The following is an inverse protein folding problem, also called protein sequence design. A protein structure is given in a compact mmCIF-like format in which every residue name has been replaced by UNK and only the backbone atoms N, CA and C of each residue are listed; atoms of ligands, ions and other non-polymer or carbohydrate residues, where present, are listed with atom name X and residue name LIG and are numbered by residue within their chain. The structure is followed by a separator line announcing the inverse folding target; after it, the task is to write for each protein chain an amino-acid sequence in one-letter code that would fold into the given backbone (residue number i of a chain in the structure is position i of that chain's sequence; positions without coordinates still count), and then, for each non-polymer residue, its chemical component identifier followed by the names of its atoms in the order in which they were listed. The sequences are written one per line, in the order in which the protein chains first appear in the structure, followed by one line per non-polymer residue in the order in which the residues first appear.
data_IF_346157153499
#
_entry.id   IF_346157153499
#
_cell.length_a   1.000
_cell.length_b   1.000
_cell.length_c   1.000
_cell.angle_alpha   90.00
_cell.angle_beta   90.00
_cell.angle_gamma   90.00
#
_symmetry.space_group_name_H-M   'P 1'
#
loop_
_entity.id
_entity.type
_entity.pdbx_description
1 polymer ?
#
# COMPACT_ATOMS: atom_id res chain seq x y z
N UNK A 1 -5.99 30.85 82.44
CA UNK A 1 -6.25 32.15 81.40
C UNK A 1 -4.60 31.22 79.91
N UNK A 2 -5.31 31.39 78.95
CA UNK A 2 -5.02 30.76 78.06
C UNK A 2 -3.63 30.87 77.30
N UNK A 3 -3.02 29.46 76.81
CA UNK A 3 -2.14 29.57 76.33
C UNK A 3 -2.76 29.52 74.57
N UNK A 4 -1.61 30.31 73.73
CA UNK A 4 -1.46 30.32 72.57
C UNK A 4 -0.49 28.74 71.67
N UNK A 5 -1.28 28.27 70.82
CA UNK A 5 0.18 27.08 70.30
C UNK A 5 -0.07 27.71 68.73
N UNK A 6 1.49 27.89 67.99
CA UNK A 6 1.50 28.15 66.68
C UNK A 6 1.46 27.00 65.83
N UNK A 7 0.88 26.98 65.02
CA UNK A 7 0.52 26.20 64.23
C UNK A 7 1.38 26.56 62.80
N UNK A 8 2.72 26.04 62.57
CA UNK A 8 3.19 26.24 61.23
C UNK A 8 2.96 25.24 60.16
N UNK A 9 2.27 25.85 59.25
CA UNK A 9 2.04 25.16 58.30
C UNK A 9 3.27 24.84 56.68
N UNK A 10 3.36 23.66 56.27
CA UNK A 10 4.36 23.42 55.60
C UNK A 10 3.65 22.94 54.13
N UNK A 11 4.05 23.70 53.09
CA UNK A 11 3.20 23.83 51.94
C UNK A 11 4.38 23.22 51.17
N UNK A 12 4.00 21.54 50.88
CA UNK A 12 5.01 20.71 49.85
C UNK A 12 4.01 20.80 48.79
N UNK A 13 5.29 21.79 48.05
CA UNK A 13 5.10 22.27 46.23
C UNK A 13 5.41 20.82 45.26
N UNK A 14 4.62 19.60 45.30
CA UNK A 14 4.60 18.85 44.20
C UNK A 14 5.35 19.14 42.58
N UNK A 15 6.05 18.76 42.20
CA UNK A 15 6.62 19.25 41.28
C UNK A 15 6.23 17.68 40.48
N UNK A 16 5.28 18.22 39.12
CA UNK A 16 4.83 17.27 38.22
C UNK A 16 5.97 17.20 37.28
N UNK A 17 6.68 16.37 37.31
CA UNK A 17 7.45 16.11 36.24
C UNK A 17 6.55 15.55 35.14
N UNK A 18 6.00 16.23 33.73
CA UNK A 18 5.98 15.56 32.73
C UNK A 18 6.33 14.84 32.06
N UNK A 19 6.72 13.69 31.69
CA UNK A 19 7.36 12.76 30.68
C UNK A 19 7.24 13.46 29.34
N UNK A 20 7.59 14.56 28.82
CA UNK A 20 7.32 14.35 27.29
C UNK A 20 8.39 13.61 27.09
N UNK A 21 7.41 12.53 26.19
CA UNK A 21 7.51 11.13 25.02
C UNK A 21 7.96 12.50 24.26
N UNK A 22 9.45 12.18 24.23
CA UNK A 22 10.16 12.57 23.06
C UNK A 22 9.68 11.31 21.67
N UNK A 23 8.28 11.83 21.08
CA UNK A 23 7.96 11.31 20.21
C UNK A 23 8.55 10.73 18.81
N UNK A 24 9.24 9.98 19.04
CA UNK A 24 10.52 9.44 17.87
C UNK A 24 9.44 9.66 16.52
N UNK A 25 10.18 10.55 15.65
CA UNK A 25 9.66 11.00 14.17
C UNK A 25 9.06 10.00 13.47
N UNK A 26 8.59 9.06 12.73
CA UNK A 26 8.03 7.92 12.36
C UNK A 26 8.60 7.68 10.87
N UNK A 27 9.21 6.25 10.81
CA UNK A 27 9.68 5.65 10.07
C UNK A 27 9.08 5.32 8.57
N UNK A 28 9.40 5.85 7.35
CA UNK A 28 9.76 5.80 6.09
C UNK A 28 10.22 4.41 5.36
N UNK A 29 9.42 3.32 5.10
CA UNK A 29 10.31 2.21 4.74
C UNK A 29 9.97 2.56 3.44
N UNK A 30 11.00 2.09 2.02
CA UNK A 30 10.66 2.17 0.37
C UNK A 30 11.79 0.68 0.03
N UNK A 31 10.63 -0.14 -0.53
CA UNK A 31 11.12 -0.69 -1.42
C UNK A 31 11.26 -0.29 -2.90
N UNK A 32 11.74 -1.06 -3.33
CA UNK A 32 12.44 -0.75 -5.29
C UNK A 32 12.51 -1.62 -6.18
N UNK A 33 13.19 -1.77 -7.03
CA UNK A 33 13.93 -3.26 -7.66
C UNK A 33 15.46 -3.25 -7.83
N UNK A 34 15.36 -4.46 -7.96
CA UNK A 34 17.15 -4.35 -8.16
C UNK A 34 17.64 -4.93 -9.52
N UNK A 35 18.71 -4.90 -9.98
CA UNK A 35 19.28 -5.14 -11.49
C UNK A 35 20.35 -6.42 -11.23
N UNK A 36 21.15 -6.12 -10.05
CA UNK A 36 21.92 -7.04 -9.71
C UNK A 36 21.63 -7.90 -8.37
N UNK A 37 22.19 -9.37 -8.45
CA UNK A 37 22.13 -9.81 -6.85
C UNK A 37 22.89 -8.86 -5.72
N UNK A 38 22.16 -8.63 -4.55
CA UNK A 38 22.95 -7.81 -3.35
C UNK A 38 22.48 -6.68 -3.36
N UNK A 39 22.08 -6.11 -4.67
CA UNK A 39 20.79 -4.40 -4.80
C UNK A 39 20.33 -4.38 -3.39
N UNK A 40 20.69 -3.30 -2.40
CA UNK A 40 20.23 -2.55 -1.30
C UNK A 40 18.65 -2.21 -1.61
N UNK A 41 17.85 -2.46 -2.22
CA UNK A 41 16.85 -2.23 -2.68
C UNK A 41 15.59 -1.95 -1.98
N UNK A 42 16.10 -2.16 0.23
CA UNK A 42 15.17 -1.33 0.78
C UNK A 42 15.59 -0.08 1.48
N UNK A 43 15.07 1.37 1.69
CA UNK A 43 15.72 2.43 2.02
C UNK A 43 14.56 2.62 3.30
N UNK A 44 15.70 3.06 4.10
CA UNK A 44 14.48 3.77 5.24
C UNK A 44 15.06 5.30 5.48
N UNK A 45 13.97 6.02 5.85
CA UNK A 45 14.14 7.52 6.15
C UNK A 45 13.05 7.64 7.58
N UNK A 46 13.85 8.64 8.42
CA UNK A 46 12.95 9.56 9.33
C UNK A 46 12.64 10.09 8.67
N UNK A 47 11.22 10.63 8.79
CA UNK A 47 10.22 11.60 8.34
C UNK A 47 9.86 12.86 9.42
N UNK A 48 10.39 13.54 9.48
CA UNK A 48 9.49 15.10 10.26
C UNK A 48 8.31 15.56 9.90
N UNK A 49 7.68 15.00 10.37
CA UNK A 49 5.61 15.40 10.44
C UNK A 49 5.83 16.34 10.60
N UNK A 50 6.33 17.80 11.11
CA UNK A 50 5.81 19.11 11.50
C UNK A 50 6.50 19.52 9.84
N UNK A 51 7.83 19.49 9.00
CA UNK A 51 8.67 20.08 8.31
C UNK A 51 8.32 19.54 6.77
N UNK A 52 7.86 18.00 6.82
CA UNK A 52 8.25 17.26 5.97
C UNK A 52 9.22 16.45 5.58
N UNK A 53 10.55 16.91 6.36
CA UNK A 53 11.64 16.55 6.04
C UNK A 53 12.16 15.34 6.02
N UNK A 54 12.82 14.37 5.02
CA UNK A 54 13.26 13.22 4.90
C UNK A 54 14.46 13.68 5.56
N UNK A 55 15.21 12.09 6.46
CA UNK A 55 16.41 12.25 7.13
C UNK A 55 17.09 10.60 7.00
N UNK A 56 17.57 10.24 5.89
CA UNK A 56 18.32 9.24 5.55
C UNK A 56 18.81 8.07 6.57
N UNK A 57 18.21 7.16 6.85
CA UNK A 57 18.73 6.16 7.91
C UNK A 57 19.50 4.81 7.84
N UNK A 58 19.10 4.41 6.47
CA UNK A 58 20.34 2.81 5.83
C UNK A 58 19.43 2.33 4.94
N UNK A 59 19.98 1.25 4.30
CA UNK A 59 19.27 0.77 2.64
C UNK A 59 20.19 -0.67 3.05
N UNK A 60 19.41 -1.90 3.28
CA UNK A 60 19.53 -2.98 3.01
C UNK A 60 19.28 -4.17 2.14
N UNK A 61 19.99 -4.90 1.89
CA UNK A 61 19.74 -6.36 0.64
C UNK A 61 18.56 -7.20 1.78
N UNK A 62 17.24 -6.92 1.43
CA UNK A 62 16.02 -8.02 1.91
C UNK A 62 15.84 -8.87 0.63
N UNK A 63 16.69 -9.16 -0.49
CA UNK A 63 16.53 -10.28 -1.23
C UNK A 63 16.05 -9.24 -2.88
N UNK A 64 16.08 -10.03 -4.05
CA UNK A 64 15.75 -9.00 -5.26
C UNK A 64 14.51 -8.66 -5.24
N UNK A 65 14.34 -7.44 -6.21
CA UNK A 65 13.06 -7.05 -6.44
C UNK A 65 12.12 -6.17 -5.22
N UNK A 66 12.34 -6.33 -3.88
CA UNK A 66 11.03 -5.75 -3.19
C UNK A 66 10.33 -5.07 -3.34
N UNK A 67 9.60 -5.08 -4.42
CA UNK A 67 8.85 -4.32 -5.06
C UNK A 67 7.40 -3.63 -4.31
N UNK A 68 7.05 -4.33 -3.04
CA UNK A 68 6.10 -4.75 -2.42
C UNK A 68 5.88 -5.09 -1.25
N UNK A 69 5.38 -4.67 -0.32
CA UNK A 69 5.75 -5.42 1.58
C UNK A 69 4.33 -5.31 2.13
N UNK A 70 4.12 -5.85 3.20
CA UNK A 70 3.66 -5.58 4.56
C UNK A 70 3.93 -6.00 5.68
N UNK A 71 3.13 -5.59 7.05
CA UNK A 71 3.82 -5.54 8.20
C UNK A 71 2.71 -6.01 9.49
N UNK A 72 3.14 -6.73 10.15
CA UNK A 72 2.31 -6.89 11.06
C UNK A 72 2.82 -5.69 12.71
N UNK A 73 1.71 -5.27 12.93
CA UNK A 73 1.79 -4.58 14.04
C UNK A 73 1.81 -5.66 15.27
N UNK A 74 1.16 -6.86 15.00
CA UNK A 74 1.53 -7.91 16.49
C UNK A 74 2.38 -8.13 16.65
N UNK A 75 3.20 -8.71 15.43
CA UNK A 75 4.62 -9.29 15.47
C UNK A 75 6.04 -8.66 15.43
N UNK A 76 5.73 -7.05 14.87
CA UNK A 76 6.61 -6.07 14.60
C UNK A 76 7.42 -7.32 13.12
N UNK A 77 6.88 -7.80 12.28
CA UNK A 77 7.48 -8.49 11.18
C UNK A 77 6.99 -7.75 9.77
N UNK A 78 7.93 -8.30 8.69
CA UNK A 78 7.99 -7.25 7.38
C UNK A 78 7.67 -8.67 6.69
N UNK A 79 6.73 -8.56 5.58
CA UNK A 79 6.72 -9.26 4.96
C UNK A 79 6.68 -8.51 3.31
N UNK A 80 7.59 -9.14 2.50
CA UNK A 80 8.05 -8.47 1.48
C UNK A 80 8.41 -9.67 0.59
N UNK A 81 7.69 -8.96 -0.78
CA UNK A 81 7.44 -10.01 -1.95
C UNK A 81 8.70 -9.83 -3.02
N UNK A 82 9.64 -10.72 -3.17
CA UNK A 82 10.93 -10.60 -4.50
C UNK A 82 10.38 -10.87 -5.87
N UNK A 83 9.95 -9.67 -6.29
CA UNK A 83 9.32 -9.54 -8.10
C UNK A 83 10.17 -10.14 -8.74
N UNK A 84 10.57 -11.76 -8.99
CA UNK A 84 11.15 -12.49 -9.84
C UNK A 84 10.54 -13.51 -10.47
N UNK A 85 11.12 -13.53 -11.77
CA UNK A 85 10.49 -15.21 -12.13
C UNK A 85 10.98 -16.45 -11.76
N UNK A 86 12.28 -15.85 -11.04
CA UNK A 86 12.98 -17.39 -10.33
C UNK A 86 13.48 -16.45 -9.09
N UNK A 87 13.27 -17.76 -8.44
CA UNK A 87 13.66 -17.20 -6.54
C UNK A 87 14.39 -18.79 -6.15
N UNK A 88 15.39 -18.57 -5.72
CA UNK A 88 16.68 -19.21 -5.42
C UNK A 88 16.71 -20.43 -6.36
N UNK A 89 16.91 -20.32 -7.43
CA UNK A 89 17.29 -21.62 -8.46
C UNK A 89 15.65 -22.15 -8.47
N UNK A 90 14.89 -21.54 -8.41
CA UNK A 90 13.34 -22.30 -8.91
C UNK A 90 12.24 -21.37 -9.76
N UNK A 91 11.86 -21.95 -10.74
CA UNK A 91 10.88 -21.17 -11.18
C UNK A 91 9.35 -20.46 -10.09
N UNK A 92 9.85 -19.13 -9.93
CA UNK A 92 8.60 -18.58 -8.71
C UNK A 92 9.16 -17.42 -7.97
N UNK A 93 8.48 -16.92 -7.33
CA UNK A 93 8.94 -15.33 -6.85
C UNK A 93 9.38 -15.58 -5.18
N UNK A 94 9.43 -14.62 -4.48
CA UNK A 94 10.11 -14.92 -3.44
C UNK A 94 8.67 -14.06 -2.57
N UNK A 95 8.82 -14.76 -0.97
CA UNK A 95 8.33 -14.10 0.35
C UNK A 95 9.43 -14.16 1.10
N UNK A 96 10.22 -12.79 1.50
CA UNK A 96 10.84 -12.75 2.48
C UNK A 96 10.30 -12.10 3.30
N UNK A 97 10.69 -12.85 5.06
CA UNK A 97 10.14 -12.64 6.49
C UNK A 97 11.06 -11.36 6.92
N UNK A 98 11.26 -10.68 7.49
CA UNK A 98 11.84 -10.12 8.27
C UNK A 98 11.71 -9.12 9.57
N UNK A 99 12.55 -9.17 10.58
CA UNK A 99 12.19 -8.03 11.45
C UNK A 99 13.20 -6.46 11.60
N UNK A 100 12.71 -5.39 11.31
CA UNK A 100 13.37 -4.90 11.35
C UNK A 100 14.31 -4.14 12.47
N UNK A 101 15.39 -4.06 12.90
CA UNK A 101 15.94 -4.16 14.36
C UNK A 101 15.94 -2.44 14.78
N UNK A 102 15.74 -1.44 14.59
CA UNK A 102 15.44 0.18 15.44
C UNK A 102 17.15 0.05 16.26
N UNK A 103 17.71 -0.32 17.50
CA UNK A 103 18.91 -0.17 17.35
C UNK A 103 20.20 -0.11 16.24
N UNK A 104 20.19 -1.15 15.68
CA UNK A 104 21.18 -1.91 14.86
C UNK A 104 20.94 -1.07 13.66
N UNK A 105 19.58 -0.78 13.18
CA UNK A 105 19.14 -0.03 12.01
C UNK A 105 19.15 -0.75 10.89
N UNK A 106 19.06 -2.26 11.13
CA UNK A 106 19.20 -3.35 10.11
C UNK A 106 17.96 -4.10 10.18
N UNK A 107 17.86 -5.01 9.22
CA UNK A 107 16.79 -6.27 8.76
C UNK A 107 17.36 -7.14 9.15
N UNK A 108 17.09 -8.12 10.59
CA UNK A 108 17.20 -9.60 10.83
C UNK A 108 16.31 -10.08 9.68
N UNK A 109 17.01 -10.98 8.57
CA UNK A 109 15.93 -12.13 8.18
C UNK A 109 15.42 -13.39 8.82
N UNK A 110 14.65 -13.49 8.52
CA UNK A 110 13.65 -14.58 9.72
C UNK A 110 13.46 -15.97 8.80
N UNK A 111 13.06 -15.91 7.51
CA UNK A 111 12.21 -16.64 6.89
C UNK A 111 12.41 -16.12 5.17
N UNK A 112 12.44 -17.39 4.12
CA UNK A 112 12.32 -16.75 3.16
C UNK A 112 11.19 -18.18 2.40
N UNK A 113 10.41 -18.10 1.27
CA UNK A 113 9.39 -18.60 1.19
C UNK A 113 8.93 -18.98 -0.58
N UNK A 114 9.15 -19.49 -1.58
CA UNK A 114 9.04 -19.49 -2.58
C UNK A 114 7.40 -19.40 -2.79
N UNK A 115 7.16 -18.77 -3.62
CA UNK A 115 5.88 -18.21 -3.88
C UNK A 115 5.89 -18.96 -5.51
N UNK A 116 4.80 -19.62 -5.96
CA UNK A 116 4.59 -20.58 -7.28
C UNK A 116 4.17 -18.97 -8.15
N UNK A 117 4.52 -19.95 -9.76
CA UNK A 117 3.79 -18.80 -10.50
C UNK A 117 4.22 -17.23 -10.83
N UNK A 118 5.25 -17.07 -9.89
CA UNK A 118 6.41 -15.71 -10.17
C UNK A 118 5.71 -14.55 -9.92
N UNK A 119 6.86 -13.55 -10.30
CA UNK A 119 6.06 -12.23 -10.27
C UNK A 119 4.97 -12.21 -9.59
N UNK A 120 5.42 -12.20 -7.95
CA UNK A 120 4.65 -11.26 -6.98
C UNK A 120 4.71 -9.72 -7.06
N UNK A 121 3.56 -9.51 -6.87
CA UNK A 121 3.65 -8.03 -7.07
C UNK A 121 2.64 -7.01 -6.06
N UNK A 122 1.75 -7.86 -5.50
CA UNK A 122 1.24 -7.18 -4.54
C UNK A 122 1.27 -8.39 -2.67
N UNK A 123 1.27 -7.57 -1.98
CA UNK A 123 0.74 -8.85 -0.86
C UNK A 123 0.12 -7.56 0.25
N UNK A 124 -0.57 -8.73 0.65
CA UNK A 124 -1.66 -8.05 1.99
C UNK A 124 -1.87 -9.18 2.76
N UNK A 125 -1.93 -8.90 4.41
CA UNK A 125 -2.19 -9.32 5.53
C UNK A 125 -3.87 -9.71 5.58
N UNK A 126 -4.42 -10.74 6.38
CA UNK A 126 -5.70 -11.17 6.80
C UNK A 126 -6.16 -9.96 8.15
N UNK A 127 -7.36 -9.77 8.25
CA UNK A 127 -7.94 -9.17 9.17
C UNK A 127 -7.53 -9.61 10.25
N UNK A 128 -7.43 -11.02 10.51
CA UNK A 128 -7.03 -11.87 11.64
C UNK A 128 -5.59 -11.70 11.87
N UNK A 129 -4.46 -11.17 10.78
CA UNK A 129 -3.23 -11.74 11.22
C UNK A 129 -2.47 -12.67 10.98
N UNK A 130 -3.30 -13.71 10.38
CA UNK A 130 -2.91 -15.26 10.22
C UNK A 130 -2.56 -15.91 8.81
N UNK A 131 -2.63 -14.82 7.95
CA UNK A 131 -2.77 -15.24 6.07
C UNK A 131 -2.00 -13.98 5.88
N UNK A 132 -1.23 -14.40 4.81
CA UNK A 132 -1.46 -13.64 3.92
C UNK A 132 -1.98 -13.48 2.67
N UNK A 133 -1.72 -12.63 1.78
CA UNK A 133 -2.46 -12.54 0.40
C UNK A 133 -1.56 -12.01 -0.75
N UNK A 134 -1.47 -13.20 -1.74
CA UNK A 134 -0.32 -12.54 -2.72
C UNK A 134 -0.33 -12.94 -3.89
N UNK A 135 -0.63 -11.54 -4.68
CA UNK A 135 -0.84 -11.35 -6.81
C UNK A 135 0.38 -11.85 -6.87
N UNK A 136 0.42 -12.39 -8.16
CA UNK A 136 1.34 -12.59 -9.13
C UNK A 136 0.77 -12.46 -10.42
N UNK A 137 1.78 -11.08 -11.15
CA UNK A 137 1.37 -10.49 -12.23
C UNK A 137 1.36 -11.87 -13.63
N UNK A 138 3.28 -12.43 -13.27
CA UNK A 138 3.34 -12.76 -15.24
C UNK A 138 2.31 -13.54 -15.65
N UNK A 139 2.09 -14.77 -14.57
CA UNK A 139 0.40 -15.74 -15.03
C UNK A 139 -0.20 -15.81 -14.50
N UNK A 140 -0.73 -14.70 -13.59
CA UNK A 140 -2.50 -14.52 -13.50
C UNK A 140 -2.73 -15.50 -12.42
N UNK A 141 -1.75 -15.60 -11.09
CA UNK A 141 -2.45 -15.90 -9.84
C UNK A 141 -2.49 -15.38 -8.78
N UNK A 142 -3.26 -15.98 -7.37
CA UNK A 142 -3.22 -15.76 -6.31
C UNK A 142 -2.99 -16.90 -5.32
N UNK A 143 -1.97 -16.51 -3.94
CA UNK A 143 -1.52 -17.38 -3.10
C UNK A 143 -2.20 -17.21 -2.17
N UNK A 144 -2.34 -17.73 -0.88
CA UNK A 144 -2.68 -17.87 0.26
C UNK A 144 -1.10 -18.19 1.34
N UNK A 145 -1.03 -17.48 1.79
CA UNK A 145 -0.01 -18.04 2.81
C UNK A 145 -0.38 -18.05 4.48
N UNK A 146 -0.57 -19.28 5.06
CA UNK A 146 -0.51 -19.33 6.51
C UNK A 146 0.51 -19.11 7.27
N UNK A 147 0.50 -18.05 8.18
CA UNK A 147 1.18 -17.67 9.29
C UNK A 147 1.08 -18.50 10.98
N UNK A 148 2.21 -18.93 11.28
CA UNK A 148 2.05 -19.25 12.09
C UNK A 148 1.73 -18.72 13.52
N UNK A 149 2.14 -18.76 15.07
CA UNK A 149 1.58 -18.01 16.09
C UNK A 149 2.43 -16.99 16.20
N UNK A 150 3.93 -17.59 15.78
CA UNK A 150 5.13 -16.38 16.02
C UNK A 150 4.57 -15.08 14.32
N UNK A 151 4.36 -15.38 13.37
CA UNK A 151 4.19 -14.86 12.29
C UNK A 151 5.09 -15.01 11.06
N UNK A 152 5.58 -16.24 11.29
CA UNK A 152 6.23 -16.64 10.26
C UNK A 152 5.88 -17.23 9.02
N UNK A 153 5.61 -17.36 8.30
CA UNK A 153 5.17 -18.14 7.25
C UNK A 153 5.59 -19.58 7.01
N UNK A 154 4.19 -20.50 7.11
CA UNK A 154 4.69 -21.86 7.35
C UNK A 154 4.26 -22.33 5.84
N UNK A 155 3.13 -22.39 5.06
CA UNK A 155 2.62 -23.24 3.99
C UNK A 155 2.08 -22.57 3.11
N UNK A 156 1.77 -22.57 2.36
CA UNK A 156 0.80 -22.07 1.10
C UNK A 156 -0.49 -22.73 1.13
N UNK A 157 -1.44 -22.83 1.93
CA UNK A 157 -3.04 -23.07 2.31
C UNK A 157 -3.54 -23.10 0.76
N UNK A 158 -3.28 -22.32 -0.23
CA UNK A 158 -4.18 -22.17 -1.14
C UNK A 158 -3.57 -21.02 -2.73
N UNK A 159 -3.68 -21.87 -3.85
CA UNK A 159 -3.35 -21.07 -4.83
C UNK A 159 -4.18 -21.27 -6.26
N UNK A 160 -4.63 -19.93 -6.81
CA UNK A 160 -5.90 -20.29 -7.54
C UNK A 160 -5.17 -20.09 -8.94
N UNK A 161 -5.09 -20.37 -9.63
CA UNK A 161 -4.68 -19.69 -11.19
C UNK A 161 -5.39 -19.63 -12.16
N UNK A 162 -5.49 -17.95 -12.55
CA UNK A 162 -6.33 -18.06 -13.63
C UNK A 162 -6.28 -18.23 -14.84
N UNK A 163 -6.31 -19.24 -15.59
CA UNK A 163 -5.96 -20.34 -16.52
C UNK A 163 -6.92 -19.38 -17.92
N UNK A 164 -6.04 -18.38 -18.73
CA UNK A 164 -7.10 -18.05 -19.99
C UNK A 164 -6.25 -18.06 -20.68
N UNK A 165 -6.51 -18.91 -22.11
CA UNK A 165 -5.85 -18.90 -23.21
C UNK A 165 -5.68 -17.42 -24.15
N UNK A 166 -4.77 -17.14 -24.95
CA UNK A 166 -4.99 -16.15 -25.84
C UNK A 166 -5.58 -15.35 -26.29
N UNK A 167 -6.09 -14.56 -26.94
CA UNK A 167 -5.10 -13.31 -26.61
C UNK A 167 -5.39 -12.73 -24.91
N UNK A 168 -6.36 -13.11 -24.24
CA UNK A 168 -6.92 -12.66 -22.93
C UNK A 168 -6.31 -14.06 -22.05
N UNK A 169 -4.88 -13.16 -21.23
CA UNK A 169 -4.56 -13.51 -20.72
C UNK A 169 -4.44 -12.72 -19.13
N UNK A 170 -4.54 -12.96 -18.41
CA UNK A 170 -4.61 -13.19 -16.52
C UNK A 170 -3.90 -12.42 -16.34
N UNK A 171 -3.60 -11.32 -15.75
CA UNK A 171 -2.85 -10.48 -14.73
C UNK A 171 -3.40 -10.07 -13.70
N UNK A 172 -3.40 -10.96 -12.18
CA UNK A 172 -3.65 -11.02 -11.18
C UNK A 172 -2.84 -9.56 -10.34
N UNK A 173 -3.10 -8.46 -10.29
CA UNK A 173 -2.65 -6.85 -9.64
C UNK A 173 -2.44 -6.69 -8.36
N UNK A 174 -3.47 -6.90 -7.64
CA UNK A 174 -3.63 -6.74 -6.41
C UNK A 174 -4.93 -8.01 -5.89
N UNK A 175 -4.73 -8.06 -4.54
CA UNK A 175 -5.34 -8.96 -3.28
C UNK A 175 -5.46 -8.11 -2.25
N UNK A 176 -6.69 -8.02 -1.29
CA UNK A 176 -7.18 -7.00 -0.27
C UNK A 176 -8.39 -7.63 0.16
N UNK A 177 -8.16 -7.89 1.57
CA UNK A 177 -9.73 -7.74 2.20
C UNK A 177 -10.81 -6.37 2.35
N UNK A 178 -11.89 -6.80 2.04
CA UNK A 178 -13.19 -5.86 2.96
C UNK A 178 -12.61 -5.46 3.96
N UNK A 179 -13.03 -3.82 4.29
CA UNK A 179 -12.81 -3.35 5.75
C UNK A 179 -13.27 -4.50 6.67
N UNK A 180 -14.40 -5.27 6.49
CA UNK A 180 -15.17 -5.71 7.37
C UNK A 180 -14.01 -7.20 7.78
N UNK A 181 -13.22 -7.30 6.61
CA UNK A 181 -12.48 -8.93 7.02
C UNK A 181 -12.90 -10.27 6.69
N UNK A 182 -13.96 -9.92 5.81
CA UNK A 182 -14.62 -11.37 5.18
C UNK A 182 -14.61 -11.72 4.24
N UNK A 183 -14.63 -10.61 3.02
CA UNK A 183 -14.26 -11.39 1.48
C UNK A 183 -12.65 -10.67 1.03
N UNK A 184 -12.27 -11.16 0.20
CA UNK A 184 -11.57 -11.32 -0.45
C UNK A 184 -11.68 -10.34 -2.18
N UNK A 185 -11.25 -9.51 -2.68
CA UNK A 185 -10.79 -8.75 -3.74
C UNK A 185 -9.47 -8.79 -4.41
N UNK A 186 -9.71 -9.07 -5.49
CA UNK A 186 -8.67 -9.57 -7.07
C UNK A 186 -9.16 -8.76 -7.81
N UNK A 187 -8.17 -7.94 -7.75
CA UNK A 187 -8.19 -7.43 -9.70
C UNK A 187 -7.23 -8.25 -10.54
N UNK A 188 -7.85 -8.05 -11.44
CA UNK A 188 -7.38 -8.87 -13.04
C UNK A 188 -7.29 -7.55 -14.08
N UNK A 189 -5.95 -7.75 -13.84
CA UNK A 189 -5.27 -6.42 -14.94
C UNK A 189 -5.94 -6.85 -16.54
N UNK A 190 -5.47 -7.58 -17.18
CA UNK A 190 -5.39 -8.83 -17.84
C UNK A 190 -6.62 -9.02 -18.39
N UNK A 191 -7.47 -9.25 -17.53
CA UNK A 191 -9.19 -9.77 -18.11
C UNK A 191 -10.18 -8.62 -17.70
N UNK A 192 -9.62 -7.34 -17.90
CA UNK A 192 -10.98 -6.32 -17.46
C UNK A 192 -11.74 -6.79 -16.15
N UNK A 193 -11.12 -7.27 -15.21
CA UNK A 193 -12.21 -7.72 -13.99
C UNK A 193 -11.57 -7.42 -12.86
N UNK A 194 -12.43 -7.66 -11.67
CA UNK A 194 -12.87 -7.97 -10.01
C UNK A 194 -13.43 -9.18 -10.31
N UNK A 195 -12.49 -10.16 -8.98
CA UNK A 195 -13.03 -11.31 -8.49
C UNK A 195 -13.15 -10.99 -6.67
N UNK A 196 -14.41 -11.53 -6.42
CA UNK A 196 -14.54 -11.57 -4.84
C UNK A 196 -14.42 -13.59 -4.20
N UNK A 197 -13.98 -13.42 -3.46
CA UNK A 197 -14.16 -14.55 -2.69
C UNK A 197 -14.54 -14.17 -1.22
N UNK A 198 -15.10 -15.33 -0.38
CA UNK A 198 -15.54 -15.72 0.61
C UNK A 198 -14.05 -16.21 1.35
N UNK A 199 -13.47 -15.91 2.31
CA UNK A 199 -12.02 -16.53 3.05
C UNK A 199 -12.57 -16.76 3.85
N UNK A 200 -12.32 -18.54 3.92
CA UNK A 200 -12.21 -18.92 5.20
C UNK A 200 -10.86 -19.08 6.15
N UNK A 201 -11.18 -18.46 6.63
CA UNK A 201 -9.27 -17.90 7.56
C UNK A 201 -8.77 -19.38 8.48
N UNK A 202 -10.27 -20.66 8.43
CA UNK A 202 -9.40 -21.71 9.50
C UNK A 202 -8.77 -23.08 8.10
N UNK A 203 -9.63 -22.76 7.05
CA UNK A 203 -8.68 -23.46 6.07
C UNK A 203 -7.54 -22.87 5.76
N UNK A 204 -7.66 -21.69 5.26
CA UNK A 204 -6.52 -20.49 5.07
C UNK A 204 -6.83 -20.58 2.71
N UNK A 205 -8.24 -20.94 2.41
CA UNK A 205 -8.88 -20.94 1.14
C UNK A 205 -9.78 -19.89 1.02
N UNK A 206 -9.69 -19.76 -0.72
CA UNK A 206 -10.39 -18.67 -1.38
C UNK A 206 -11.70 -19.59 -1.88
N UNK A 207 -12.94 -19.29 -1.47
CA UNK A 207 -14.11 -19.86 -2.37
C UNK A 207 -14.84 -19.05 -2.76
N UNK A 208 -14.71 -18.54 -4.10
CA UNK A 208 -15.04 -17.83 -4.99
C UNK A 208 -16.85 -18.09 -4.70
N UNK A 209 -17.05 -16.66 -4.35
CA UNK A 209 -18.59 -16.24 -4.80
C UNK A 209 -19.44 -16.23 -6.07
N UNK A 210 -20.82 -16.86 -6.24
CA UNK A 210 -21.29 -17.02 -7.25
C UNK A 210 -21.59 -15.66 -8.18
N UNK A 211 -21.93 -14.52 -7.39
CA UNK A 211 -21.68 -13.12 -8.34
C UNK A 211 -20.17 -12.51 -7.88
N UNK A 212 -19.49 -13.34 -7.29
CA UNK A 212 -18.02 -12.81 -7.61
C UNK A 212 -16.88 -12.25 -8.47
N UNK A 213 -17.36 -11.60 -9.67
CA UNK A 213 -16.91 -11.43 -11.02
C UNK A 213 -17.26 -10.44 -11.14
N UNK A 214 -17.07 -8.97 -11.57
CA UNK A 214 -17.30 -8.06 -12.48
C UNK A 214 -16.49 -7.85 -13.07
N UNK A 215 -16.85 -7.75 -14.37
CA UNK A 215 -16.33 -7.47 -15.86
C UNK A 215 -16.60 -5.55 -15.98
N UNK A 216 -15.34 -5.15 -16.46
CA UNK A 216 -14.72 -3.65 -16.58
C UNK A 216 -15.25 -4.00 -18.38
N UNK A 217 -14.87 -2.45 -18.48
CA UNK A 217 -15.15 -2.43 -20.27
C UNK A 217 -13.85 -2.52 -20.63
N UNK A 218 -13.87 -2.89 -21.89
CA UNK A 218 -12.40 -3.64 -22.15
C UNK A 218 -11.01 -2.72 -22.63
N UNK A 219 -10.27 -3.21 -22.13
CA UNK A 219 -8.97 -2.25 -22.04
C UNK A 219 -8.76 -1.11 -20.79
N UNK A 220 -9.70 -1.47 -20.04
CA UNK A 220 -9.77 -0.88 -18.36
C UNK A 220 -8.73 -0.97 -17.64
N UNK A 221 -8.26 -2.59 -17.69
CA UNK A 221 -6.81 -3.09 -16.72
C UNK A 221 -6.69 -3.01 -15.67
N UNK A 222 -8.00 -3.17 -14.54
CA UNK A 222 -8.10 -2.68 -13.47
C UNK A 222 -6.65 -2.87 -12.41
N UNK A 223 -6.09 -1.84 -11.47
CA UNK A 223 -4.28 -2.29 -11.25
C UNK A 223 -5.09 -2.37 -9.49
N UNK A 224 -5.00 -1.33 -9.18
CA UNK A 224 -5.20 -1.05 -7.27
C UNK A 224 -6.48 -0.51 -6.94
N UNK A 225 -6.72 -0.99 -5.74
CA UNK A 225 -8.06 -0.56 -5.52
C UNK A 225 -8.22 -0.22 -3.54
N UNK A 226 -9.10 0.68 -3.51
CA UNK A 226 -9.34 1.14 -1.37
C UNK A 226 -10.74 1.67 -1.94
N UNK A 227 -11.15 0.92 -0.59
CA UNK A 227 -12.60 0.77 0.20
C UNK A 227 -12.60 2.47 0.90
N UNK A 228 -13.94 2.84 0.92
CA UNK A 228 -14.05 3.99 1.60
C UNK A 228 -13.81 3.34 3.25
N UNK A 229 -13.92 3.93 4.35
CA UNK A 229 -14.11 3.24 5.79
C UNK A 229 -15.24 2.48 6.28
N UNK A 230 -16.05 2.85 5.84
CA UNK A 230 -17.46 1.58 5.93
C UNK A 230 -17.27 0.51 5.26
N UNK A 231 -16.61 0.37 3.76
CA UNK A 231 -16.67 -0.73 2.71
C UNK A 231 -17.65 -0.58 2.05
N UNK A 232 -19.03 0.64 1.91
CA UNK A 232 -19.73 0.41 0.81
C UNK A 232 -19.56 1.39 -0.38
N UNK A 233 -18.02 1.11 -0.64
CA UNK A 233 -17.53 2.25 -1.53
C UNK A 233 -16.17 2.04 -1.82
N UNK A 234 -16.26 1.04 -3.47
CA UNK A 234 -14.85 0.80 -3.95
C UNK A 234 -14.32 1.17 -5.08
N UNK A 235 -13.29 2.17 -5.01
CA UNK A 235 -12.05 3.09 -5.74
C UNK A 235 -11.27 1.96 -6.50
N UNK A 236 -11.34 1.82 -7.87
CA UNK A 236 -10.42 1.25 -8.64
C UNK A 236 -9.61 2.33 -9.74
N UNK A 237 -8.33 2.45 -9.75
CA UNK A 237 -7.74 2.69 -10.63
C UNK A 237 -7.20 1.78 -11.37
N UNK A 238 -7.36 2.27 -12.80
CA UNK A 238 -7.33 1.44 -13.96
C UNK A 238 -6.17 1.59 -14.52
N UNK A 239 -5.12 0.71 -14.90
CA UNK A 239 -3.63 0.97 -15.47
C UNK A 239 -3.91 1.59 -17.03
N UNK A 240 -4.41 0.45 -17.54
CA UNK A 240 -4.55 0.94 -19.46
C UNK A 240 -5.75 1.92 -19.67
N UNK A 241 -6.63 2.16 -19.33
CA UNK A 241 -7.52 2.85 -19.23
C UNK A 241 -7.49 4.35 -19.31
N UNK A 242 -6.57 4.45 -18.21
CA UNK A 242 -6.16 5.69 -17.41
C UNK A 242 -7.65 6.72 -17.01
N UNK A 243 -8.01 5.85 -15.93
CA UNK A 243 -9.65 5.98 -15.47
C UNK A 243 -9.34 5.28 -13.98
N UNK A 244 -9.89 6.62 -13.38
CA UNK A 244 -11.01 5.91 -11.74
C UNK A 244 -12.08 5.39 -11.82
N UNK A 245 -12.49 4.07 -11.53
CA UNK A 245 -13.83 3.63 -11.13
C UNK A 245 -14.30 4.22 -9.76
N UNK A 246 -15.77 3.82 -9.67
CA UNK A 246 -16.50 4.27 -8.40
C UNK A 246 -17.52 2.69 -8.43
N UNK A 247 -17.36 1.88 -7.09
CA UNK A 247 -18.01 0.83 -7.31
C UNK A 247 -18.75 1.01 -6.29
N UNK A 248 -20.27 0.83 -6.15
CA UNK A 248 -20.98 0.16 -4.54
C UNK A 248 -20.66 -0.54 -4.21
N UNK A 249 -20.85 -1.47 -3.36
CA UNK A 249 -20.90 -2.83 -3.04
C UNK A 249 -22.02 -3.09 -2.60
N UNK A 250 -22.85 -4.29 -3.15
CA UNK A 250 -23.86 -4.76 -3.13
C UNK A 250 -23.77 -5.49 -1.44
N UNK A 251 -25.26 -6.10 -1.15
CA UNK A 251 -25.27 -6.62 0.37
C UNK A 251 -24.44 -8.30 -0.21
N UNK A 252 -24.73 -8.10 -1.35
CA UNK A 252 -24.12 -10.13 -1.62
C UNK A 252 -22.81 -9.79 -1.86
N UNK A 253 -21.96 -8.64 -1.97
CA UNK A 253 -20.56 -8.49 -1.94
C UNK A 253 -20.45 -8.50 -3.99
N UNK A 254 -21.48 -8.22 -4.96
CA UNK A 254 -21.31 -7.77 -6.10
C UNK A 254 -21.04 -6.00 -6.18
N UNK A 255 -20.54 -5.92 -7.07
CA UNK A 255 -19.72 -4.79 -7.11
C UNK A 255 -20.67 -3.91 -8.53
N UNK A 256 -21.22 -2.89 -8.15
CA UNK A 256 -21.93 -2.01 -9.29
C UNK A 256 -21.49 -0.61 -9.58
N UNK A 257 -20.77 -0.35 -10.69
CA UNK A 257 -20.41 0.48 -11.53
C UNK A 257 -21.08 1.64 -11.01
N UNK A 258 -20.63 2.77 -10.67
CA UNK A 258 -21.07 3.84 -10.33
C UNK A 258 -20.93 5.13 -11.64
N UNK A 259 -19.84 5.07 -11.32
CA UNK A 259 -18.65 6.34 -11.90
C UNK A 259 -17.61 5.36 -12.77
N UNK A 260 -17.39 6.43 -14.05
CA UNK A 260 -16.03 5.92 -14.44
C UNK A 260 -15.58 7.89 -14.69
N UNK A 261 -14.29 8.11 -14.64
CA UNK A 261 -13.20 9.13 -14.47
C UNK A 261 -12.27 9.42 -15.39
N UNK A 262 -11.74 9.91 -16.57
CA UNK A 262 -10.25 9.89 -16.86
C UNK A 262 -9.21 10.65 -15.39
N UNK A 263 -8.10 9.84 -15.62
CA UNK A 263 -6.80 10.27 -14.74
C UNK A 263 -6.33 11.48 -15.69
N UNK A 264 -6.02 11.03 -16.51
CA UNK A 264 -5.41 11.79 -17.32
C UNK A 264 -6.00 13.40 -17.57
N UNK A 265 -5.47 14.05 -18.06
CA UNK A 265 -5.75 15.51 -18.87
C UNK A 265 -6.33 15.51 -20.24
N UNK A 266 -7.42 15.99 -20.69
CA UNK A 266 -7.49 15.62 -22.08
C UNK A 266 -6.70 15.82 -23.51
N UNK A 267 -6.09 17.08 -23.57
CA UNK A 267 -4.54 17.00 -23.83
C UNK A 267 -3.00 16.29 -24.08
N UNK A 268 -3.16 15.66 -23.18
CA UNK A 268 -1.82 14.32 -22.95
C UNK A 268 -1.73 13.15 -23.39
N UNK A 269 -0.38 12.96 -23.95
CA UNK A 269 -0.50 11.72 -24.98
C UNK A 269 -0.66 10.57 -24.38
N UNK A 270 -1.08 9.66 -25.21
CA UNK A 270 -1.84 8.24 -24.69
C UNK A 270 -0.82 7.11 -24.19
N UNK A 271 0.12 7.38 -24.12
CA UNK A 271 1.74 6.72 -23.13
C UNK A 271 1.21 7.19 -21.62
N UNK A 272 -0.23 7.01 -20.93
CA UNK A 272 -0.17 6.78 -19.22
C UNK A 272 -0.90 5.59 -18.82
N UNK A 273 -0.03 5.43 -17.70
CA UNK A 273 -0.28 4.35 -17.20
C UNK A 273 -0.82 4.58 -15.83
N UNK A 274 -1.80 4.14 -14.94
CA UNK A 274 -1.87 4.47 -13.78
C UNK A 274 -1.64 3.34 -12.78
N UNK A 275 -0.84 4.09 -11.46
CA UNK A 275 -0.42 2.94 -10.87
C UNK A 275 -1.48 3.04 -9.16
N UNK A 276 -1.47 3.87 -8.38
CA UNK A 276 -1.71 3.65 -7.35
C UNK A 276 -2.46 4.55 -7.19
N UNK A 277 -3.39 4.13 -5.67
CA UNK A 277 -4.64 4.90 -5.71
C UNK A 277 -4.76 4.82 -3.31
N UNK A 278 -5.18 6.01 -3.18
CA UNK A 278 -5.42 6.24 -1.66
C UNK A 278 -6.14 7.19 -1.32
N UNK A 279 -7.02 6.78 -0.32
CA UNK A 279 -7.93 7.67 0.40
C UNK A 279 -7.11 8.97 1.27
N UNK A 280 -7.96 10.24 1.93
CA UNK A 280 -7.17 10.85 2.69
C UNK A 280 -7.19 9.94 3.65
N UNK A 281 -6.74 10.76 5.08
CA UNK A 281 -7.16 9.89 6.05
C UNK A 281 -8.37 10.64 6.83
N UNK A 282 -9.07 11.43 6.94
CA UNK A 282 -10.35 12.16 6.30
C UNK A 282 -11.34 11.65 5.61
N UNK A 283 -11.30 10.87 4.69
CA UNK A 283 -12.36 10.34 4.12
C UNK A 283 -12.76 11.49 2.35
N UNK A 284 -12.29 12.67 2.59
CA UNK A 284 -12.60 13.68 1.75
C UNK A 284 -12.19 13.41 -0.15
N UNK A 285 -10.39 12.88 0.16
CA UNK A 285 -10.27 12.66 -1.17
C UNK A 285 -9.68 11.66 -1.86
N UNK A 286 -9.49 11.15 -2.68
CA UNK A 286 -9.29 10.29 -3.34
C UNK A 286 -7.76 10.91 -4.58
N UNK A 287 -6.69 10.11 -4.11
CA UNK A 287 -5.59 10.46 -4.78
C UNK A 287 -5.37 9.39 -5.81
N UNK A 288 -4.97 9.54 -7.06
CA UNK A 288 -4.52 8.49 -8.37
C UNK A 288 -3.02 9.16 -8.58
N UNK A 289 -2.16 7.61 -8.99
CA UNK A 289 -0.67 8.63 -9.33
C UNK A 289 -0.40 7.68 -11.15
N UNK A 290 -0.37 8.80 -12.15
CA UNK A 290 -0.06 8.52 -13.46
C UNK A 290 1.42 8.25 -14.04
N UNK A 291 1.71 7.45 -14.81
CA UNK A 291 2.82 6.99 -15.17
C UNK A 291 2.89 7.28 -16.12
N UNK A 292 3.61 8.49 -17.04
CA UNK A 292 3.62 8.64 -18.52
C UNK A 292 3.42 10.21 -18.05
N UNK A 293 2.09 10.48 -17.83
CA UNK A 293 2.14 11.92 -17.07
C UNK A 293 2.82 12.89 -15.98
N UNK A 294 3.16 11.94 -15.73
CA UNK A 294 4.18 11.94 -13.94
C UNK A 294 3.12 12.79 -13.16
N UNK A 295 2.18 12.09 -12.76
CA UNK A 295 1.38 13.56 -12.09
C UNK A 295 0.77 12.48 -10.66
N UNK A 296 0.00 13.24 -9.71
CA UNK A 296 -0.95 12.64 -9.05
C UNK A 296 -2.43 13.33 -9.04
N UNK A 297 -3.33 12.77 -9.74
CA UNK A 297 -4.20 13.02 -9.55
C UNK A 297 -5.42 12.93 -8.52
N UNK A 298 -6.34 14.42 -8.12
CA UNK A 298 -7.04 14.30 -6.82
C UNK A 298 -8.72 14.35 -7.03
N UNK A 299 -9.29 13.89 -6.72
CA UNK A 299 -10.87 13.72 -6.51
C UNK A 299 -11.31 14.37 -5.22
N UNK A 300 -12.23 15.00 -4.95
CA UNK A 300 -12.82 14.95 -3.73
C UNK A 300 -13.96 13.95 -3.84
N UNK A 301 -14.48 13.64 -2.65
CA UNK A 301 -15.40 12.55 -2.83
C UNK A 301 -16.51 13.06 -2.20
N UNK A 302 -17.79 12.83 -2.48
CA UNK A 302 -18.59 13.99 -2.39
C UNK A 302 -19.59 12.92 -1.40
N UNK A 303 -20.51 13.40 -0.89
CA UNK A 303 -21.40 12.43 0.11
C UNK A 303 -21.87 11.49 -0.05
N UNK A 304 -22.36 11.43 -1.29
CA UNK A 304 -22.68 9.91 -1.87
C UNK A 304 -21.85 8.84 -2.22
N UNK A 305 -20.30 9.02 -2.07
CA UNK A 305 -19.63 8.47 -2.29
C UNK A 305 -18.80 8.79 -3.39
N UNK A 306 -19.25 9.25 -4.57
CA UNK A 306 -19.06 9.69 -5.81
C UNK A 306 -18.10 10.72 -6.04
N UNK A 307 -17.04 10.59 -7.23
CA UNK A 307 -15.76 11.33 -7.55
C UNK A 307 -16.32 12.79 -8.45
N UNK A 308 -15.66 13.99 -7.40
CA UNK A 308 -15.85 15.09 -8.42
C UNK A 308 -13.42 15.57 -8.73
N UNK A 309 -13.92 15.94 -9.57
CA UNK A 309 -12.03 16.45 -9.78
C UNK A 309 -11.45 17.53 -9.54
N UNK A 310 -10.78 17.34 -8.40
CA UNK A 310 -10.27 18.48 -7.63
C UNK A 310 -9.05 19.25 -8.56
N UNK A 311 -8.29 18.32 -9.18
CA UNK A 311 -7.01 18.42 -9.80
C UNK A 311 -6.12 17.51 -9.91
N UNK A 312 -5.12 18.12 -10.22
CA UNK A 312 -3.80 17.17 -10.72
C UNK A 312 -2.57 17.81 -10.16
N UNK A 313 -1.62 17.36 -9.93
CA UNK A 313 -0.34 18.07 -9.20
C UNK A 313 1.32 17.48 -9.84
N UNK A 314 2.10 17.70 -10.19
CA UNK A 314 3.60 16.97 -10.42
C UNK A 314 3.66 16.15 -9.57
N UNK A 315 4.21 15.04 -9.63
CA UNK A 315 4.51 14.05 -8.56
C UNK A 315 5.72 13.93 -8.49
N UNK A 316 6.75 14.92 -8.85
CA UNK A 316 7.84 15.75 -8.82
C UNK A 316 9.27 15.13 -9.26
N UNK A 317 9.15 14.07 -10.34
CA UNK A 317 9.78 13.49 -10.71
C UNK A 317 9.08 12.10 -12.37
N UNK A 318 9.75 11.14 -12.25
CA UNK A 318 9.11 10.11 -13.81
C UNK A 318 8.63 9.02 -12.98
N UNK A 319 7.47 8.25 -13.52
CA UNK A 319 6.69 7.28 -13.33
C UNK A 319 6.87 6.91 -11.93
N UNK A 320 5.73 7.78 -11.05
CA UNK A 320 5.08 7.57 -9.40
C UNK A 320 4.31 6.27 -9.57
N UNK A 321 5.38 5.31 -8.74
CA UNK A 321 4.89 3.70 -9.28
C UNK A 321 3.86 3.31 -7.99
N UNK A 322 4.19 4.19 -6.59
CA UNK A 322 3.28 4.16 -5.63
C UNK A 322 3.50 5.72 -4.69
N UNK A 323 2.71 5.94 -3.99
CA UNK A 323 3.00 7.00 -2.93
C UNK A 323 1.91 6.81 -1.75
N UNK A 324 2.55 7.32 -1.16
CA UNK A 324 1.57 7.26 0.99
C UNK A 324 0.92 8.49 1.07
N UNK A 325 0.35 8.82 1.93
CA UNK A 325 0.11 9.89 2.77
C UNK A 325 0.43 9.39 4.46
N UNK A 326 1.12 10.58 4.75
CA UNK A 326 1.62 10.59 6.07
C UNK A 326 1.06 10.13 7.28
N UNK A 327 0.97 9.22 8.50
CA UNK A 327 0.29 9.69 9.45
C UNK A 327 -1.22 11.01 9.83
N UNK A 328 -0.10 11.71 9.75
CA UNK A 328 -0.62 13.19 9.96
C UNK A 328 -1.38 13.65 9.30
N UNK A 329 -1.89 12.92 7.99
CA UNK A 329 -2.72 13.56 6.77
C UNK A 329 -2.07 14.53 6.00
N UNK A 330 -0.80 15.42 6.44
CA UNK A 330 -0.31 16.56 5.92
C UNK A 330 0.46 16.73 5.03
N UNK A 331 0.93 15.51 4.25
CA UNK A 331 1.78 15.17 3.55
C UNK A 331 2.05 13.88 2.32
N UNK A 332 1.68 13.62 1.62
CA UNK A 332 1.95 13.06 -0.07
C UNK A 332 3.67 12.56 -0.28
N UNK A 333 3.93 11.50 -0.14
CA UNK A 333 5.11 11.18 -0.30
C UNK A 333 5.29 10.40 -1.54
N UNK A 334 5.97 10.69 -3.27
CA UNK A 334 5.82 10.01 -4.19
C UNK A 334 6.81 9.15 -4.50
N UNK A 335 6.75 7.91 -4.85
CA UNK A 335 8.35 7.27 -5.52
C UNK A 335 7.89 7.54 -6.57
N UNK A 336 8.74 7.61 -7.43
CA UNK A 336 8.96 8.05 -8.87
C UNK A 336 10.41 6.93 -9.32
N UNK A 337 9.58 5.96 -9.66
CA UNK A 337 10.64 4.93 -10.35
C UNK A 337 12.37 5.34 -11.55
N UNK A 338 11.77 5.32 -12.14
CA UNK A 338 12.48 6.26 -13.53
C UNK A 338 13.30 7.56 -13.50
N UNK A 339 13.22 8.45 -12.33
CA UNK A 339 14.00 9.09 -11.79
C UNK A 339 14.64 8.78 -10.78
N UNK A 340 14.35 7.38 -10.17
CA UNK A 340 15.12 7.21 -9.01
C UNK A 340 15.24 8.24 -7.52
N UNK A 341 13.73 8.55 -7.08
CA UNK A 341 13.71 9.90 -6.11
C UNK A 341 12.33 9.28 -5.50
N UNK A 342 12.40 9.77 -3.77
CA UNK A 342 11.14 10.09 -3.82
C UNK A 342 11.13 11.73 -3.75
N UNK A 343 10.06 12.14 -3.64
CA UNK A 343 9.31 13.68 -3.49
C UNK A 343 8.50 13.87 -2.62
N UNK A 344 8.44 14.91 -1.31
CA UNK A 344 7.71 14.97 -0.52
C UNK A 344 6.98 16.51 -1.09
N UNK A 345 5.56 16.41 -0.73
CA UNK A 345 4.69 17.33 -1.27
C UNK A 345 3.48 17.45 0.20
N UNK A 346 3.55 18.92 0.82
CA UNK A 346 2.99 19.33 1.68
C UNK A 346 0.94 19.13 0.91
N UNK A 347 0.45 18.43 1.69
CA UNK A 347 -1.01 18.59 1.32
C UNK A 347 -2.19 20.03 1.77
N UNK A 348 -2.15 20.54 0.38
CA UNK A 348 -3.14 22.38 0.83
C UNK A 348 -4.97 21.33 1.65
N UNK A 349 -5.10 21.86 2.70
CA UNK A 349 -6.48 21.21 3.42
C UNK A 349 -7.40 21.83 2.91
N UNK A 350 -7.39 22.91 2.23
CA UNK A 350 -9.11 23.30 1.62
C UNK A 350 -9.17 22.59 0.25
N UNK A 351 -8.39 22.44 -0.73
CA UNK A 351 -8.13 22.02 -2.04
C UNK A 351 -8.23 20.34 -1.77
N UNK A 352 -7.27 20.00 -1.15
CA UNK A 352 -6.67 18.25 -1.35
C UNK A 352 -5.33 18.25 -2.26
N UNK A 353 -5.06 19.39 -2.58
CA UNK A 353 -3.97 18.95 -3.52
C UNK A 353 -2.89 19.09 -2.88
N UNK A 354 -2.15 18.26 -3.43
CA UNK A 354 -0.46 18.50 -3.34
C UNK A 354 0.11 19.58 -4.00
N UNK A 355 0.85 19.79 -3.07
CA UNK A 355 1.12 21.64 -3.09
C UNK A 355 2.93 20.90 -3.68
N UNK A 356 3.77 22.33 -4.15
CA UNK A 356 5.46 22.17 -4.74
C UNK A 356 6.03 21.78 -3.67
N UNK A 357 7.10 20.60 -3.93
CA UNK A 357 7.78 19.93 -3.49
C UNK A 357 8.42 20.55 -2.00
N UNK A 358 8.34 20.06 -1.04
CA UNK A 358 9.53 20.35 0.06
C UNK A 358 10.51 20.16 0.73
N UNK A 359 10.29 18.53 0.06
CA UNK A 359 11.83 17.74 0.17
C UNK A 359 11.72 16.57 -0.77
N UNK A 360 12.78 16.20 -1.15
CA UNK A 360 13.18 14.71 -1.95
C UNK A 360 14.61 13.86 -1.47
N UNK A 361 14.78 12.92 -1.85
CA UNK A 361 15.59 12.11 -1.72
C UNK A 361 15.99 11.03 -2.75
N UNK A 362 17.14 11.11 -2.85
CA UNK A 362 17.52 9.36 -3.63
C UNK A 362 17.64 8.48 -3.41
N UNK A 363 16.39 7.60 -4.03
CA UNK A 363 16.31 6.05 -3.81
C UNK A 363 16.32 5.55 -5.24
N UNK A 364 17.17 4.12 -4.98
CA UNK A 364 16.83 3.16 -6.48
C UNK A 364 15.46 3.13 -6.77
N UNK A 365 15.01 3.32 -8.07
CA UNK A 365 13.92 2.57 -8.13
C UNK A 365 12.86 2.17 -7.11
N UNK A 366 11.98 3.72 -6.62
CA UNK A 366 11.40 3.08 -5.66
C UNK A 366 9.69 2.63 -6.03
N UNK A 367 8.96 1.21 -5.61
CA UNK A 367 8.12 0.77 -5.89
C UNK A 367 7.26 0.30 -4.86
N UNK A 368 7.63 0.90 -3.49
CA UNK A 368 6.06 0.74 -2.48
C UNK A 368 7.20 1.30 -1.35
N UNK A 369 6.03 2.23 -0.94
CA UNK A 369 6.44 3.31 0.30
C UNK A 369 5.46 2.75 1.71
N UNK A 370 5.95 2.38 2.54
CA UNK A 370 5.11 2.84 3.88
C UNK A 370 5.74 3.17 5.28
N UNK A 371 4.46 3.94 6.03
CA UNK A 371 5.44 4.24 7.50
C UNK A 371 4.92 3.31 8.16
N UNK A 372 6.07 3.08 9.25
CA UNK A 372 5.70 1.86 10.66
C UNK A 372 5.80 3.03 11.58
N UNK A 373 4.99 2.83 12.36
CA UNK A 373 5.03 3.19 13.59
C UNK A 373 5.50 3.11 15.25
#
# INVERSE_FOLDING_TARGET
MTKNIFSLGIILLTFFFSNTSCRQNPRLFVGGFTEKEGDKAMSVFEFNPGSGKLSYVSSSDVGPSPSYFCFSDKTNLFYVVNEVMEFRGQFGGGLSTFRYDEEKVSFEKLNEMLIPYAGPCYISMSADSGHLFIANYPNGSVAVVKLGDSGIPETITDTILYVKEQPDKSHAHMILHDPAGRNVYVTDLGLDRIVVYDFDSKEGKLHQLDNGITTLPRGSGPRHFVFNSDGSRLYVINELGSTMMVFGVEEDQGLKLLQTLPTKKDDMADNNYCADVHISNDGRYLYGSNRGDNNIVTFRILPDGQLELAGHSSCGGDWPRNFVIDPSGRFLISGNQKSDQITVFRIDKRTGLPQKAVDSAQVKMPACLKFYN
#
